data_IF_930818101599
#
_entry.id   IF_930818101599
#
_cell.length_a   1.000
_cell.length_b   1.000
_cell.length_c   1.000
_cell.angle_alpha   90.00
_cell.angle_beta   90.00
_cell.angle_gamma   90.00
#
_symmetry.space_group_name_H-M   'P 1'
#
loop_
_entity.id
_entity.type
_entity.pdbx_description
1 polymer ?
#
# COMPACT_ATOMS: atom_id res chain seq x y z
N UNK A 1 0.18 0.75 -8.83
CA UNK A 1 -0.48 1.40 -10.29
C UNK A 1 -1.55 2.34 -9.32
N UNK A 2 -2.10 2.89 -10.86
CA UNK A 2 -2.73 4.48 -11.15
C UNK A 2 -3.89 4.57 -11.83
N UNK A 3 -5.34 4.96 -11.38
CA UNK A 3 -6.24 4.48 -12.33
C UNK A 3 -7.16 6.30 -12.39
N UNK A 4 -7.81 6.93 -12.87
CA UNK A 4 -8.81 7.67 -12.98
C UNK A 4 -10.29 7.57 -13.59
N UNK A 5 -10.76 8.05 -14.07
CA UNK A 5 -12.47 8.02 -14.42
C UNK A 5 -11.58 7.47 -15.95
N UNK A 6 -10.76 7.47 -16.31
CA UNK A 6 -11.04 6.97 -17.61
C UNK A 6 -10.53 5.87 -17.96
N UNK A 7 -9.92 5.05 -16.56
CA UNK A 7 -9.21 4.31 -16.60
C UNK A 7 -7.32 4.11 -15.97
N UNK A 8 -6.94 3.10 -16.07
CA UNK A 8 -5.73 2.56 -16.02
C UNK A 8 -4.64 4.09 -16.67
N UNK A 9 -4.00 4.56 -15.53
CA UNK A 9 -2.55 6.01 -15.89
C UNK A 9 -1.73 5.13 -16.44
N UNK A 10 -0.94 4.37 -17.02
CA UNK A 10 0.38 3.55 -17.11
C UNK A 10 1.52 4.47 -17.03
N UNK A 11 1.08 5.97 -17.51
CA UNK A 11 2.68 7.06 -17.53
C UNK A 11 2.87 7.18 -16.02
N UNK A 12 1.62 6.71 -14.84
CA UNK A 12 1.79 6.82 -13.79
C UNK A 12 2.06 6.12 -12.50
N UNK A 13 2.46 4.77 -13.68
CA UNK A 13 3.09 3.66 -13.28
C UNK A 13 4.43 3.67 -12.55
N UNK A 14 5.06 3.45 -10.76
CA UNK A 14 6.14 3.16 -10.90
C UNK A 14 6.39 2.26 -9.83
N UNK A 15 7.84 1.78 -10.22
CA UNK A 15 8.48 0.69 -9.35
C UNK A 15 9.40 1.03 -8.88
N UNK A 16 9.53 0.54 -7.49
CA UNK A 16 10.35 0.94 -6.47
C UNK A 16 11.92 -0.14 -5.94
N UNK A 17 12.74 0.05 -6.21
CA UNK A 17 13.47 -0.63 -5.51
C UNK A 17 14.09 -0.74 -4.43
N UNK A 18 13.59 -1.70 -3.48
CA UNK A 18 13.61 -2.08 -2.33
C UNK A 18 15.29 -2.39 -1.79
N UNK A 19 15.67 -2.03 -0.84
CA UNK A 19 17.40 -2.36 -0.16
C UNK A 19 17.31 -1.32 1.73
N UNK A 20 18.77 -2.38 1.80
CA UNK A 20 18.75 -2.67 3.25
C UNK A 20 17.37 -2.57 4.08
N UNK A 21 16.90 -3.71 4.10
CA UNK A 21 15.85 -3.99 4.74
C UNK A 21 16.22 -6.05 4.97
N UNK A 22 15.48 -6.64 6.08
CA UNK A 22 15.98 -7.67 6.18
C UNK A 22 14.85 -8.42 5.05
N UNK A 23 15.39 -9.44 4.54
CA UNK A 23 14.89 -10.45 3.65
C UNK A 23 13.19 -10.74 3.46
N UNK A 24 11.84 -10.50 3.41
CA UNK A 24 10.84 -10.84 3.33
C UNK A 24 10.25 -10.41 4.54
N UNK A 25 10.76 -9.03 4.72
CA UNK A 25 10.06 -7.86 6.05
C UNK A 25 9.27 -7.13 4.98
N UNK A 26 7.88 -7.17 4.75
CA UNK A 26 6.97 -6.84 3.54
C UNK A 26 6.67 -5.70 4.64
N UNK A 27 6.74 -5.49 5.29
CA UNK A 27 6.76 -4.17 6.27
C UNK A 27 7.51 -3.01 6.06
N UNK A 28 8.64 -3.45 6.31
CA UNK A 28 9.76 -2.64 6.11
C UNK A 28 9.83 -1.62 4.42
N UNK A 29 9.40 -2.97 3.70
CA UNK A 29 9.37 -2.94 2.45
C UNK A 29 8.66 -2.39 1.73
N UNK A 30 6.98 -1.77 2.10
CA UNK A 30 6.00 -1.03 2.26
C UNK A 30 6.27 0.29 2.86
N UNK A 31 7.14 0.57 4.24
CA UNK A 31 7.21 1.67 4.85
C UNK A 31 8.04 2.33 3.67
N UNK A 32 9.17 2.20 2.82
CA UNK A 32 10.19 2.49 2.11
C UNK A 32 9.81 3.02 1.06
N UNK A 33 8.56 2.15 0.25
CA UNK A 33 7.45 2.45 -0.53
C UNK A 33 6.79 3.84 -0.30
N UNK A 34 5.90 3.79 0.72
CA UNK A 34 5.34 4.47 1.33
C UNK A 34 5.48 6.10 1.17
N UNK A 35 6.85 6.08 1.65
CA UNK A 35 7.86 7.07 2.21
C UNK A 35 8.30 7.87 1.19
N UNK A 36 9.13 6.60 0.07
CA UNK A 36 9.32 7.57 -1.51
C UNK A 36 8.26 7.95 -2.02
N UNK A 37 7.13 7.02 -2.16
CA UNK A 37 6.06 8.27 -2.57
C UNK A 37 5.47 9.05 -2.48
N UNK A 38 5.17 9.38 -1.28
CA UNK A 38 4.73 10.30 -0.66
C UNK A 38 5.07 11.11 0.58
N UNK A 39 6.28 11.15 1.05
CA UNK A 39 7.11 11.68 1.63
C UNK A 39 7.37 12.94 0.88
N UNK A 40 6.90 13.63 -0.15
CA UNK A 40 7.74 14.84 -0.71
C UNK A 40 6.18 15.71 -1.24
N UNK A 41 6.41 16.96 -1.59
CA UNK A 41 5.19 17.39 -1.56
C UNK A 41 4.86 17.07 -3.14
N UNK A 42 3.33 16.72 -3.17
CA UNK A 42 2.52 16.62 -4.45
C UNK A 42 1.20 17.43 -4.96
N UNK A 43 1.58 17.68 -6.11
CA UNK A 43 0.61 18.58 -6.57
C UNK A 43 -0.90 18.20 -6.30
N UNK A 44 -1.82 19.32 -5.80
CA UNK A 44 -3.45 19.15 -5.53
C UNK A 44 -3.96 17.68 -6.19
N UNK A 45 -3.88 18.17 -7.62
CA UNK A 45 -4.22 17.35 -8.84
C UNK A 45 -3.79 15.74 -8.76
N UNK A 46 -2.78 15.51 -7.83
CA UNK A 46 -2.05 14.01 -7.91
C UNK A 46 -2.42 13.68 -6.65
N UNK A 47 -2.91 14.24 -5.31
CA UNK A 47 -2.97 13.47 -4.54
C UNK A 47 -4.28 12.85 -4.72
N UNK A 48 -4.34 11.04 -4.54
CA UNK A 48 -5.20 10.45 -4.71
C UNK A 48 -6.40 10.24 -3.82
N UNK A 49 -7.59 10.31 -3.68
CA UNK A 49 -8.76 9.98 -3.52
C UNK A 49 -8.82 8.69 -2.53
N UNK A 50 -8.23 7.47 -3.20
CA UNK A 50 -8.17 6.45 -2.38
C UNK A 50 -6.74 5.80 -2.83
N UNK A 51 -6.17 4.91 -1.25
CA UNK A 51 -4.98 3.76 -1.67
C UNK A 51 -5.45 2.55 -1.80
N UNK A 52 -5.16 1.55 -2.33
CA UNK A 52 -5.14 0.19 -2.07
C UNK A 52 -3.88 -0.63 -1.43
N UNK A 53 -4.34 -1.15 -0.87
CA UNK A 53 -2.85 -1.82 0.08
C UNK A 53 -3.01 -3.18 -0.30
N UNK A 54 -2.43 -3.64 -1.14
CA UNK A 54 -2.50 -4.94 -1.36
C UNK A 54 -1.82 -5.64 0.13
N UNK A 55 -3.00 -6.60 1.15
CA UNK A 55 -2.39 -6.54 2.36
C UNK A 55 -3.58 -6.52 3.68
N UNK A 56 -3.32 -7.56 4.49
CA UNK A 56 -4.58 -7.67 5.92
C UNK A 56 -4.26 -6.32 6.50
N UNK A 57 -4.76 -6.31 7.70
CA UNK A 57 -5.19 -5.62 8.66
C UNK A 57 -3.61 -5.19 9.43
N UNK A 58 -2.24 -5.84 9.56
CA UNK A 58 -1.39 -5.15 9.59
C UNK A 58 -0.54 -4.62 8.45
N UNK A 59 -0.55 -4.94 7.38
CA UNK A 59 0.07 -3.87 6.24
C UNK A 59 -0.95 -2.21 6.44
N UNK A 60 -2.03 -2.25 6.70
CA UNK A 60 -3.24 -1.23 6.21
C UNK A 60 -2.54 -0.68 7.51
N UNK A 61 -2.55 -0.92 8.87
CA UNK A 61 -1.84 -0.51 10.31
C UNK A 61 -0.62 0.01 10.27
N UNK A 62 0.49 -0.66 9.17
CA UNK A 62 1.85 0.02 9.02
C UNK A 62 1.75 1.09 7.98
N UNK A 63 0.59 1.50 7.17
CA UNK A 63 0.29 2.47 5.89
C UNK A 63 -0.34 3.76 6.68
N UNK A 64 -0.91 3.31 7.54
CA UNK A 64 -1.55 4.52 8.49
C UNK A 64 -0.64 4.92 8.94
N UNK A 65 0.39 4.12 10.34
CA UNK A 65 1.38 4.74 11.38
C UNK A 65 2.33 5.48 9.97
N UNK A 66 2.75 5.48 9.08
CA UNK A 66 3.53 6.03 7.47
C UNK A 66 3.05 7.46 7.36
N UNK A 67 1.90 7.12 7.14
CA UNK A 67 0.43 8.83 6.68
C UNK A 67 1.13 9.27 8.08
N UNK A 68 0.52 9.07 9.09
CA UNK A 68 0.45 9.68 10.99
C UNK A 68 1.66 10.58 11.17
N UNK A 69 3.33 9.81 10.21
CA UNK A 69 4.63 10.54 10.50
C UNK A 69 5.00 11.77 9.27
N UNK A 70 4.00 11.65 7.88
CA UNK A 70 4.50 12.49 6.99
C UNK A 70 4.88 13.41 7.59
N UNK A 71 5.57 14.48 7.64
CA UNK A 71 5.88 15.99 7.58
C UNK A 71 5.46 16.14 6.06
N UNK A 72 4.56 16.86 5.64
CA UNK A 72 4.56 17.62 4.30
C UNK A 72 3.19 18.67 3.78
N UNK A 73 4.19 18.98 3.14
CA UNK A 73 2.88 20.28 3.03
C UNK A 73 1.63 20.09 1.86
N UNK A 74 1.49 18.75 1.64
CA UNK A 74 -0.41 18.31 1.22
C UNK A 74 -1.05 17.68 2.36
N UNK A 75 -2.19 17.99 2.10
CA UNK A 75 -3.09 17.19 2.86
C UNK A 75 -3.36 15.89 2.93
N UNK A 76 -2.46 15.16 3.72
CA UNK A 76 -2.01 13.49 4.03
C UNK A 76 -3.46 13.51 4.14
N UNK A 77 -4.35 13.46 4.88
CA UNK A 77 -5.86 12.83 5.49
C UNK A 77 -6.64 13.09 4.37
N UNK A 78 -6.50 13.46 3.10
CA UNK A 78 -7.31 12.89 1.79
C UNK A 78 -7.22 11.89 1.56
N UNK A 79 -6.22 11.19 1.32
CA UNK A 79 -6.83 9.64 0.59
C UNK A 79 -6.70 8.74 1.83
N UNK A 80 -8.26 7.88 1.49
CA UNK A 80 -8.79 7.07 1.93
C UNK A 80 -7.76 5.70 1.75
N UNK A 81 -7.30 5.02 3.00
CA UNK A 81 -6.52 3.92 2.80
C UNK A 81 -7.38 2.64 3.44
N UNK A 82 -7.45 1.58 2.32
CA UNK A 82 -8.26 0.45 2.16
C UNK A 82 -7.27 -0.73 1.96
N UNK A 83 -7.37 -1.48 2.88
CA UNK A 83 -6.24 -3.07 2.55
C UNK A 83 -7.59 -3.90 1.70
N UNK A 84 -6.85 -5.01 1.06
CA UNK A 84 -7.36 -5.97 0.34
C UNK A 84 -6.98 -7.12 1.00
N UNK A 85 -7.49 -7.65 1.68
CA UNK A 85 -7.19 -8.82 2.26
C UNK A 85 -7.20 -9.93 1.52
N UNK A 86 -6.60 -11.26 0.76
CA UNK A 86 -6.83 -12.63 0.42
C UNK A 86 -7.76 -13.24 1.63
N UNK A 87 -8.96 -13.62 0.94
CA UNK A 87 -10.15 -15.01 1.60
C UNK A 87 -8.62 -16.28 1.89
N UNK A 88 -8.62 -16.43 3.45
CA UNK A 88 -8.19 -17.69 3.44
C UNK A 88 -8.94 -19.07 2.97
N UNK A 89 -7.95 -19.39 1.79
CA UNK A 89 -8.69 -20.83 1.29
C UNK A 89 -8.47 -22.03 2.60
N UNK A 90 -9.09 -22.56 3.01
CA UNK A 90 -9.13 -23.44 4.26
C UNK A 90 -9.46 -24.73 3.14
N UNK A 91 -8.23 -24.95 3.35
CA UNK A 91 -8.26 -26.05 2.28
C UNK A 91 -8.84 -27.84 2.91
N UNK A 92 -9.85 -28.26 2.71
CA UNK A 92 -10.02 -28.95 3.38
C UNK A 92 -9.52 -30.06 3.63
N UNK A 93 -9.03 -30.69 4.78
CA UNK A 93 -8.38 -31.65 5.54
C UNK A 93 -9.16 -33.27 5.35
N UNK A 94 -9.04 -34.00 4.19
CA UNK A 94 -9.64 -35.27 3.87
C UNK A 94 -8.63 -36.06 4.98
N UNK A 95 -9.43 -36.09 5.76
CA UNK A 95 -8.69 -37.80 6.52
C UNK A 95 -9.58 -38.66 6.29
N UNK A 96 -8.74 -39.06 5.15
CA UNK A 96 -9.27 -41.31 5.55
C UNK A 96 -8.64 -41.51 6.39
N UNK A 97 -9.27 -41.42 7.21
CA UNK A 97 -9.38 -42.89 8.52
C UNK A 97 -9.49 -44.16 7.39
N UNK A 98 -8.46 -44.75 7.18
CA UNK A 98 -8.34 -46.32 7.08
C UNK A 98 -9.35 -46.91 8.30
#
# INVERSE_FOLDING_TARGET
>A
MVFDANGPLRAEYRRYNIAGITPGDDYAAMNQVLRRRYGKAIEESKIPDVILIDGGKGQLAQAKAVFAELDVPWDKHRPLLLGVAKARTERPVWKHSF
#
